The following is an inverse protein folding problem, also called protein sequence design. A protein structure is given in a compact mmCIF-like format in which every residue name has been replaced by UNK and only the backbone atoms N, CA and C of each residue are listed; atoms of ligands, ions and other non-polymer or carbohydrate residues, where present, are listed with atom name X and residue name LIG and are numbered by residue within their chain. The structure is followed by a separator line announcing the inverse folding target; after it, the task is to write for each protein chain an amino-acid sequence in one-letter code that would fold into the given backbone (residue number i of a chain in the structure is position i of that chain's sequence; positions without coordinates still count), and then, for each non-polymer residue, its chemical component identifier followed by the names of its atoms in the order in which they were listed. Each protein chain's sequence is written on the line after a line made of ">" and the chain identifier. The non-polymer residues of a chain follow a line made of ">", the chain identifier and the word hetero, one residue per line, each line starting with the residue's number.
data_IF_947612872846
#
_entry.id   IF_947612872846
#
_cell.length_a   1.000
_cell.length_b   1.000
_cell.length_c   1.000
_cell.angle_alpha   90.00
_cell.angle_beta   90.00
_cell.angle_gamma   90.00
#
_symmetry.space_group_name_H-M   'P 1'
#
loop_
_entity.id
_entity.type
_entity.pdbx_description
1 polymer ?
#
# COMPACT_ATOMS: atom_id res chain seq x y z
N UNK A 1 3.34 22.28 21.63
CA UNK A 1 1.61 21.30 21.38
C UNK A 1 1.13 21.83 22.59
N UNK A 2 0.04 22.59 23.01
CA UNK A 2 -0.33 23.01 24.33
C UNK A 2 -1.74 21.64 24.76
N UNK A 3 -1.53 20.97 25.69
CA UNK A 3 -2.59 20.02 26.06
C UNK A 3 -2.63 20.30 27.24
N UNK A 4 -4.18 20.01 28.17
CA UNK A 4 -4.76 19.69 29.18
C UNK A 4 -4.09 18.92 30.42
N UNK A 5 -4.05 17.64 29.41
CA UNK A 5 -3.08 16.43 29.87
C UNK A 5 -2.27 16.02 29.40
N UNK A 6 -1.48 14.71 30.10
CA UNK A 6 -0.04 14.32 29.62
C UNK A 6 -0.59 13.43 28.53
N UNK A 7 -1.65 12.63 28.62
CA UNK A 7 -2.10 12.03 27.52
C UNK A 7 -2.29 12.33 25.91
N UNK A 8 -3.21 13.45 26.21
CA UNK A 8 -3.51 13.87 25.13
C UNK A 8 -2.28 14.89 24.17
N UNK A 9 -1.18 14.68 25.40
CA UNK A 9 -0.29 15.33 24.58
C UNK A 9 0.77 14.44 23.68
N UNK A 10 0.22 13.36 24.12
CA UNK A 10 1.03 11.88 23.53
C UNK A 10 0.43 11.69 21.95
N UNK A 11 -0.74 11.20 22.59
CA UNK A 11 -1.95 10.85 21.71
C UNK A 11 -1.65 12.27 20.26
N UNK A 12 -1.76 13.54 20.79
CA UNK A 12 -1.87 14.39 19.45
C UNK A 12 -0.07 14.28 18.31
N UNK A 13 0.98 13.92 19.58
CA UNK A 13 2.44 14.03 19.72
C UNK A 13 2.29 12.88 17.90
N UNK A 14 1.82 11.43 18.53
CA UNK A 14 1.32 10.08 17.81
C UNK A 14 1.01 10.41 16.14
N UNK A 15 0.09 11.32 16.28
CA UNK A 15 -0.80 11.32 14.88
C UNK A 15 -0.21 12.76 13.82
N UNK A 16 0.89 13.44 14.85
CA UNK A 16 1.26 14.84 13.78
C UNK A 16 2.74 13.48 13.54
N UNK A 17 3.45 12.80 13.83
CA UNK A 17 4.43 12.13 13.10
C UNK A 17 4.32 11.37 12.54
N UNK A 18 2.88 10.58 12.43
CA UNK A 18 2.58 9.77 11.56
C UNK A 18 1.97 10.49 10.31
N UNK A 19 1.26 11.25 10.12
CA UNK A 19 1.21 12.53 9.28
C UNK A 19 2.49 12.92 8.66
N UNK A 20 3.38 13.57 9.45
CA UNK A 20 4.90 13.87 8.54
C UNK A 20 5.17 12.76 8.56
N UNK A 21 5.71 12.14 8.54
CA UNK A 21 5.96 10.74 7.80
C UNK A 21 5.64 9.90 6.69
N UNK A 22 4.00 10.22 6.64
CA UNK A 22 3.31 9.89 5.66
C UNK A 22 3.40 10.79 4.34
N UNK A 23 3.70 12.07 4.77
CA UNK A 23 3.76 13.32 3.72
C UNK A 23 5.28 13.19 3.19
N UNK A 24 6.01 12.77 4.03
CA UNK A 24 7.27 12.88 3.43
C UNK A 24 7.67 11.08 2.44
N UNK A 25 7.03 10.16 2.80
CA UNK A 25 6.96 9.63 1.96
C UNK A 25 6.37 10.13 0.75
N UNK A 26 5.00 10.36 -0.05
CA UNK A 26 4.38 11.09 -0.90
C UNK A 26 5.41 11.65 -1.18
N UNK A 27 6.21 12.33 -1.08
CA UNK A 27 7.16 13.14 -1.75
C UNK A 27 7.97 12.58 -2.72
N UNK A 28 8.60 11.52 -1.96
CA UNK A 28 10.13 11.00 -2.13
C UNK A 28 9.25 9.78 -3.40
N UNK A 29 8.53 9.51 -3.01
CA UNK A 29 7.88 7.73 -3.88
C UNK A 29 6.55 8.44 -5.11
N UNK A 30 5.97 9.45 -4.75
CA UNK A 30 4.69 9.96 -5.22
C UNK A 30 3.00 9.40 -4.42
N UNK A 31 2.48 10.03 -5.33
CA UNK A 31 1.07 9.64 -4.64
C UNK A 31 0.10 8.55 -5.47
N UNK A 32 -0.31 7.46 -5.01
CA UNK A 32 -1.19 6.51 -5.51
C UNK A 32 -2.83 6.49 -5.34
N UNK A 33 -3.64 6.02 -5.80
CA UNK A 33 -5.04 6.21 -5.58
C UNK A 33 -5.20 4.97 -4.09
N UNK A 34 -5.67 5.45 -3.08
CA UNK A 34 -5.64 4.80 -2.14
C UNK A 34 -7.12 3.60 -1.55
N UNK A 35 -7.32 3.54 -0.74
CA UNK A 35 -8.40 2.49 -0.36
C UNK A 35 -8.75 0.80 -1.51
N UNK A 36 -7.31 0.76 -1.34
CA UNK A 36 -6.67 -0.51 -2.36
C UNK A 36 -6.85 -0.48 -3.92
N UNK A 37 -7.48 0.25 -4.28
CA UNK A 37 -7.91 0.94 -5.80
C UNK A 37 -6.32 0.29 -6.26
N UNK A 38 -5.09 0.86 -6.30
CA UNK A 38 -4.40 0.94 -6.67
C UNK A 38 -3.48 -0.87 -7.39
N UNK A 39 -4.45 -1.55 -6.29
CA UNK A 39 -3.79 -2.95 -6.70
C UNK A 39 -4.82 -4.00 -7.45
N UNK A 40 -6.04 -3.31 -7.70
CA UNK A 40 -7.09 -3.74 -8.57
C UNK A 40 -6.43 -3.40 -10.07
N UNK A 41 -6.04 -1.77 -10.02
CA UNK A 41 -5.47 -1.55 -11.79
C UNK A 41 -3.87 -1.94 -11.94
N UNK A 42 -3.06 -3.07 -11.01
CA UNK A 42 -2.30 -3.75 -11.05
C UNK A 42 -2.53 -5.31 -11.68
N UNK A 43 -3.68 -5.16 -10.83
CA UNK A 43 -4.04 -6.74 -11.49
C UNK A 43 -4.05 -6.74 -13.06
N UNK A 44 -4.52 -5.70 -13.87
CA UNK A 44 -4.89 -5.74 -15.04
C UNK A 44 -3.82 -6.02 -15.62
N UNK A 45 -2.57 -5.72 -15.33
CA UNK A 45 -1.11 -5.46 -16.30
C UNK A 45 -0.17 -7.20 -15.65
N UNK A 46 -0.85 -8.12 -14.37
CA UNK A 46 -0.32 -9.05 -14.36
C UNK A 46 -0.42 -10.40 -15.46
N UNK A 47 -2.14 -10.42 -16.24
CA UNK A 47 -1.52 -11.25 -16.56
C UNK A 47 -0.59 -11.00 -18.51
N UNK A 48 -0.30 -9.51 -18.58
CA UNK A 48 0.79 -9.07 -19.44
C UNK A 48 2.20 -9.78 -18.75
N UNK A 49 2.61 -9.77 -17.40
CA UNK A 49 3.82 -9.83 -17.45
C UNK A 49 3.82 -11.43 -17.46
N UNK A 50 2.63 -12.28 -16.89
CA UNK A 50 2.68 -13.89 -17.08
C UNK A 50 2.78 -14.18 -18.28
N UNK A 51 2.84 -13.52 -19.69
CA UNK A 51 2.86 -13.98 -20.69
C UNK A 51 4.28 -13.83 -21.54
N UNK A 52 5.21 -13.36 -20.34
CA UNK A 52 6.88 -12.65 -21.22
C UNK A 52 7.70 -13.57 -20.26
N UNK A 53 7.41 -14.42 -18.66
CA UNK A 53 7.57 -15.06 -18.42
C UNK A 53 7.78 -16.76 -18.95
N UNK A 54 8.84 -17.54 -19.16
CA UNK A 54 8.53 -18.48 -20.05
C UNK A 54 8.93 -19.96 -19.21
N UNK A 55 9.27 -19.82 -17.33
CA UNK A 55 9.46 -21.02 -16.54
C UNK A 55 8.43 -20.88 -15.90
N UNK A 56 7.77 -22.45 -15.93
CA UNK A 56 6.37 -22.33 -14.95
C UNK A 56 5.95 -21.92 -13.66
N UNK A 57 7.42 -22.06 -12.60
CA UNK A 57 7.67 -21.51 -11.35
C UNK A 57 6.97 -19.98 -10.97
N UNK A 58 7.70 -19.54 -12.18
CA UNK A 58 7.55 -17.90 -12.13
C UNK A 58 6.17 -17.54 -12.04
N UNK A 59 5.47 -18.21 -12.98
CA UNK A 59 4.06 -18.04 -13.27
C UNK A 59 3.32 -18.45 -11.85
N UNK A 60 3.42 -19.68 -11.60
CA UNK A 60 3.02 -20.07 -9.91
C UNK A 60 3.16 -18.96 -9.48
N UNK A 61 4.30 -18.48 -9.17
CA UNK A 61 4.80 -16.77 -7.89
C UNK A 61 3.96 -15.97 -8.44
N UNK A 62 3.41 -15.27 -9.59
CA UNK A 62 2.37 -14.36 -10.79
C UNK A 62 0.74 -14.51 -9.93
N UNK A 63 0.68 -16.01 -10.35
CA UNK A 63 -0.51 -16.43 -9.65
C UNK A 63 -0.69 -16.12 -8.38
N UNK A 64 0.03 -16.43 -6.97
CA UNK A 64 0.03 -16.20 -5.83
C UNK A 64 -0.14 -14.87 -5.71
N UNK A 65 0.71 -13.70 -5.98
CA UNK A 65 0.36 -12.05 -6.29
C UNK A 65 -0.39 -11.98 -6.35
N UNK A 66 -1.40 -12.29 -7.44
CA UNK A 66 -2.44 -12.11 -8.34
C UNK A 66 -3.24 -12.65 -6.51
N UNK A 67 -3.72 -13.44 -6.44
CA UNK A 67 -4.42 -13.67 -5.06
C UNK A 67 -4.93 -12.87 -4.07
N UNK A 68 -3.08 -12.79 -3.56
CA UNK A 68 -3.50 -12.25 -2.35
C UNK A 68 -3.67 -10.52 -2.60
N UNK A 69 -3.42 -9.84 -3.87
CA UNK A 69 -3.75 -8.71 -4.07
C UNK A 69 -5.62 -8.53 -4.02
N UNK A 70 -6.48 -9.61 -4.45
CA UNK A 70 -7.65 -9.45 -4.08
C UNK A 70 -8.24 -9.64 -2.75
N UNK A 71 -7.12 -10.04 -1.45
CA UNK A 71 -7.72 -9.89 -0.31
C UNK A 71 -7.79 -8.28 0.36
N UNK A 72 -7.12 -7.32 -0.42
CA UNK A 72 -7.05 -6.50 -0.05
C UNK A 72 -8.62 -5.45 -0.32
N UNK A 73 -9.55 -6.08 -1.28
CA UNK A 73 -10.59 -5.19 -1.74
C UNK A 73 -11.88 -5.31 -1.06
N UNK A 74 -11.94 -5.95 0.18
CA UNK A 74 -12.78 -6.42 0.91
C UNK A 74 -12.87 -5.98 2.38
N UNK A 75 -12.17 -5.38 2.76
CA UNK A 75 -11.82 -4.64 3.95
C UNK A 75 -12.32 -3.60 4.19
#
# INVERSE_FOLDING_TARGET
>A
VGAHTELELEDRKLRIEDAKNATFAAINEGLVPGGGATYVHLLDLIPSIKNSMEDLDEQIGADILAKVSICFRVC
#
